data_IF_671339883374
#
_entry.id   IF_671339883374
#
_cell.length_a   1.000
_cell.length_b   1.000
_cell.length_c   1.000
_cell.angle_alpha   90.00
_cell.angle_beta   90.00
_cell.angle_gamma   90.00
#
_symmetry.space_group_name_H-M   'P 1'
#
loop_
_entity.id
_entity.type
_entity.pdbx_description
1 polymer ?
#
# COMPACT_ATOMS: atom_id res chain seq x y z
N UNK A 1 -9.32 -13.69 -1.10
CA UNK A 1 -8.19 -14.25 -1.50
C UNK A 1 -7.83 -13.66 -2.10
N UNK A 2 -7.03 -12.23 -1.83
CA UNK A 2 -6.23 -11.33 -3.27
C UNK A 2 -5.06 -12.32 -3.16
N UNK A 3 -5.12 -12.31 -4.32
CA UNK A 3 -3.92 -13.45 -4.96
C UNK A 3 -2.72 -12.45 -5.28
N UNK A 4 -1.60 -12.52 -5.41
CA UNK A 4 -0.49 -11.70 -6.18
C UNK A 4 -0.59 -11.12 -7.57
N UNK A 5 -0.23 -10.15 -7.46
CA UNK A 5 -0.51 -9.64 -8.97
C UNK A 5 0.55 -10.29 -9.61
N UNK A 6 1.27 -10.80 -10.09
CA UNK A 6 2.03 -11.89 -10.88
C UNK A 6 1.62 -12.51 -11.41
N UNK A 7 1.03 -13.03 -10.60
CA UNK A 7 0.29 -14.86 -10.62
C UNK A 7 -0.98 -14.51 -11.62
N UNK A 8 -1.99 -13.58 -11.50
CA UNK A 8 -2.49 -13.01 -12.40
C UNK A 8 -2.18 -13.01 -14.01
N UNK A 9 -1.22 -12.42 -14.35
CA UNK A 9 -0.99 -12.41 -16.19
C UNK A 9 -0.71 -13.99 -16.24
N UNK A 10 0.31 -14.89 -15.48
CA UNK A 10 0.33 -16.25 -16.21
C UNK A 10 -0.85 -17.01 -15.90
N UNK A 11 -2.18 -17.02 -15.08
CA UNK A 11 -2.77 -17.55 -15.07
C UNK A 11 -4.06 -16.79 -16.61
N UNK A 12 -3.68 -15.69 -17.00
CA UNK A 12 -4.59 -15.29 -18.39
C UNK A 12 -3.77 -15.88 -19.84
N UNK A 13 -2.53 -15.71 -19.68
CA UNK A 13 -1.77 -17.08 -20.37
C UNK A 13 -2.29 -18.11 -20.68
N UNK A 14 -2.78 -19.18 -19.47
CA UNK A 14 -2.56 -20.50 -18.96
C UNK A 14 -4.03 -20.63 -19.37
N UNK A 15 -4.76 -19.82 -19.66
CA UNK A 15 -6.44 -19.69 -19.73
C UNK A 15 -7.27 -20.39 -19.19
N UNK A 16 -6.67 -20.11 -17.60
CA UNK A 16 -7.42 -20.53 -16.39
C UNK A 16 -8.23 -19.00 -15.91
N UNK A 17 -8.16 -18.11 -16.71
CA UNK A 17 -9.36 -16.92 -16.13
C UNK A 17 -9.56 -16.36 -17.67
N UNK A 18 -10.84 -15.46 -17.45
CA UNK A 18 -11.27 -14.86 -18.86
C UNK A 18 -10.27 -12.93 -18.55
N UNK A 19 -10.14 -13.14 -18.10
CA UNK A 19 -9.54 -11.42 -17.71
C UNK A 19 -8.96 -11.09 -16.70
N UNK A 20 -8.61 -10.03 -16.30
CA UNK A 20 -7.17 -9.55 -14.98
C UNK A 20 -7.52 -7.78 -15.10
N UNK A 21 -7.50 -7.81 -13.83
CA UNK A 21 -7.30 -6.51 -13.27
C UNK A 21 -5.94 -6.30 -13.00
N UNK A 22 -5.15 -5.54 -13.36
CA UNK A 22 -3.20 -5.84 -13.12
C UNK A 22 -3.14 -4.21 -12.79
N UNK A 23 -1.60 -3.94 -12.59
CA UNK A 23 -1.07 -2.72 -12.46
C UNK A 23 -0.43 -2.42 -13.25
N UNK A 24 0.05 -3.00 -14.68
CA UNK A 24 0.80 -3.17 -15.54
C UNK A 24 -0.12 -2.64 -16.94
N UNK A 25 0.74 -1.97 -17.61
CA UNK A 25 0.33 -1.76 -18.99
C UNK A 25 0.49 -2.23 -19.64
N UNK A 26 1.27 -3.58 -19.71
CA UNK A 26 1.38 -4.98 -20.83
C UNK A 26 -0.01 -5.80 -21.21
N UNK A 27 -0.21 -5.71 -23.02
CA UNK A 27 -1.55 -6.22 -23.15
C UNK A 27 -0.42 -8.17 -23.01
N UNK A 28 -1.66 -8.99 -22.60
CA UNK A 28 -0.80 -10.30 -23.22
C UNK A 28 -1.32 -10.53 -24.54
N UNK A 29 -0.52 -11.35 -25.76
CA UNK A 29 -0.32 -11.85 -27.00
C UNK A 29 -2.08 -12.04 -27.40
N UNK A 30 -2.58 -11.07 -28.05
CA UNK A 30 -4.17 -11.09 -29.12
C UNK A 30 -5.10 -10.96 -27.52
N UNK A 31 -5.14 -10.45 -26.80
CA UNK A 31 -5.77 -9.55 -25.39
C UNK A 31 -6.03 -8.66 -26.24
N UNK A 32 -6.57 -8.17 -25.40
CA UNK A 32 -7.78 -6.75 -25.25
C UNK A 32 -7.18 -5.70 -23.85
N UNK A 33 -6.53 -4.72 -24.23
CA UNK A 33 -5.95 -3.91 -22.74
C UNK A 33 -6.71 -2.64 -22.83
N UNK A 34 -6.99 -2.45 -21.52
CA UNK A 34 -8.11 -1.08 -21.26
C UNK A 34 -7.58 -0.53 -19.76
N UNK A 35 -7.05 0.75 -20.15
CA UNK A 35 -7.05 1.47 -19.19
C UNK A 35 -7.82 2.04 -18.74
N UNK A 36 -8.30 1.35 -16.92
CA UNK A 36 -9.17 1.66 -15.80
C UNK A 36 -9.33 2.78 -15.19
N UNK A 37 -7.79 3.52 -15.13
CA UNK A 37 -7.65 4.75 -14.81
C UNK A 37 -6.32 4.36 -13.90
N UNK A 38 -6.51 5.18 -12.10
CA UNK A 38 -5.11 5.41 -11.25
C UNK A 38 -6.01 5.32 -9.84
N UNK A 39 -5.15 4.54 -9.45
CA UNK A 39 -5.89 4.73 -7.83
C UNK A 39 -4.85 5.31 -6.97
N UNK A 40 -5.19 6.24 -6.35
CA UNK A 40 -4.46 7.46 -4.99
C UNK A 40 -3.62 6.24 -3.96
N UNK A 41 -2.46 6.52 -3.67
CA UNK A 41 -2.22 6.27 -2.30
C UNK A 41 -1.77 7.39 -1.49
N UNK A 42 -2.02 7.28 -0.45
CA UNK A 42 -1.63 8.36 0.19
C UNK A 42 -1.24 7.68 1.86
N UNK A 43 -0.09 8.10 2.50
CA UNK A 43 -0.02 8.12 3.56
C UNK A 43 -0.69 8.31 4.73
N UNK A 44 -1.52 7.77 5.50
CA UNK A 44 -2.03 8.01 6.61
C UNK A 44 -2.20 7.71 7.97
N UNK A 45 -2.18 8.05 8.91
CA UNK A 45 -2.20 7.70 10.43
C UNK A 45 -3.37 8.72 11.14
N UNK A 46 -3.25 8.10 12.80
CA UNK A 46 -4.11 8.92 14.03
C UNK A 46 -3.70 10.81 13.84
N UNK A 47 -4.37 11.54 13.92
CA UNK A 47 -3.74 12.89 13.98
C UNK A 47 -3.34 13.27 15.16
N UNK A 48 -3.15 12.23 16.28
CA UNK A 48 -2.10 12.19 17.83
C UNK A 48 -1.12 11.28 17.15
N UNK A 49 -0.70 11.00 16.36
CA UNK A 49 0.58 9.76 16.10
C UNK A 49 0.94 10.95 14.78
N UNK A 50 0.75 12.10 13.99
CA UNK A 50 1.07 12.99 13.22
C UNK A 50 1.56 14.03 14.10
N UNK A 51 0.70 14.19 15.74
CA UNK A 51 1.48 14.90 16.06
C UNK A 51 2.99 14.78 16.81
N UNK A 52 2.74 13.19 17.74
CA UNK A 52 3.98 12.61 18.18
C UNK A 52 5.27 12.47 17.36
N UNK A 53 4.92 12.02 16.26
CA UNK A 53 5.92 11.55 15.19
C UNK A 53 6.40 12.45 14.01
N UNK A 54 5.35 13.34 13.55
CA UNK A 54 5.54 13.66 12.40
C UNK A 54 4.90 15.35 12.23
N UNK A 55 5.86 15.92 13.77
CA UNK A 55 5.30 17.35 13.58
C UNK A 55 6.06 18.14 13.15
N UNK A 56 7.54 17.77 12.36
CA UNK A 56 8.10 18.48 11.70
C UNK A 56 7.75 18.17 10.30
N UNK A 57 6.76 17.38 10.16
CA UNK A 57 6.57 16.08 8.28
C UNK A 57 7.10 14.94 8.92
N UNK A 58 6.54 14.54 7.42
CA UNK A 58 7.55 13.34 6.87
C UNK A 58 8.63 13.46 6.34
N UNK A 59 9.71 12.64 6.81
CA UNK A 59 10.86 12.81 6.37
C UNK A 59 12.10 11.49 6.81
N UNK A 60 12.82 11.29 5.97
CA UNK A 60 14.25 9.91 6.36
C UNK A 60 14.25 9.96 7.60
N UNK A 61 14.70 10.69 8.46
CA UNK A 61 14.45 10.88 9.97
C UNK A 61 13.57 10.26 10.95
N UNK A 62 12.31 10.98 10.81
CA UNK A 62 11.16 10.56 11.28
C UNK A 62 10.82 8.78 10.93
N UNK A 63 10.90 8.86 9.53
CA UNK A 63 10.16 7.06 9.02
C UNK A 63 11.55 6.33 9.56
N UNK A 64 12.45 6.26 10.12
CA UNK A 64 13.78 5.37 10.46
C UNK A 64 13.34 4.97 11.81
N UNK A 65 12.60 5.98 12.49
CA UNK A 65 12.07 5.56 13.86
C UNK A 65 10.75 5.06 14.62
N UNK A 66 10.01 5.05 13.66
CA UNK A 66 8.31 5.46 13.30
C UNK A 66 7.77 4.03 12.63
N UNK A 67 6.83 2.92 13.59
CA UNK A 67 6.12 1.74 12.81
C UNK A 67 5.55 2.26 11.55
N UNK A 68 6.00 1.75 10.87
CA UNK A 68 4.67 1.48 9.52
C UNK A 68 4.14 0.49 9.46
N UNK A 69 2.94 0.31 9.10
CA UNK A 69 2.44 -1.21 8.46
C UNK A 69 1.77 -0.92 7.06
N UNK A 70 2.69 -2.42 6.71
CA UNK A 70 2.25 -3.04 5.48
C UNK A 70 1.06 -4.22 5.36
N UNK A 71 0.78 -4.73 4.13
CA UNK A 71 -0.47 -5.48 4.55
C UNK A 71 0.33 -6.90 4.57
N UNK A 72 1.45 -7.02 3.44
CA UNK A 72 2.35 -8.37 3.18
C UNK A 72 3.65 -7.52 2.79
N UNK A 73 4.38 -8.70 3.15
CA UNK A 73 6.25 -8.59 2.70
C UNK A 73 6.11 -8.59 1.03
N UNK A 74 4.89 -9.75 0.73
CA UNK A 74 4.96 -9.66 -1.08
C UNK A 74 3.93 -8.03 -1.52
N UNK A 75 3.40 -7.43 -0.66
CA UNK A 75 3.14 -6.35 -1.38
C UNK A 75 4.40 -5.06 -0.84
N UNK A 76 5.03 -5.23 -2.27
CA UNK A 76 5.88 -4.11 -2.10
C UNK A 76 5.58 -2.74 -2.32
N UNK A 77 4.35 -2.67 -2.76
CA UNK A 77 3.76 -0.98 -2.80
C UNK A 77 4.12 -0.45 -1.64
N UNK A 78 4.54 -0.68 -0.38
CA UNK A 78 4.89 0.52 1.02
C UNK A 78 6.18 0.42 0.29
N UNK A 79 6.88 -0.49 0.85
CA UNK A 79 8.43 -0.03 0.44
C UNK A 79 8.63 0.30 -0.68
N UNK A 80 8.37 0.55 -1.88
CA UNK A 80 8.39 1.03 -2.85
C UNK A 80 8.44 2.33 -3.22
N UNK A 81 7.12 2.88 -2.25
CA UNK A 81 7.08 4.34 -1.67
C UNK A 81 7.43 4.41 -1.31
N UNK A 82 7.86 3.87 0.07
CA UNK A 82 9.02 5.15 1.13
C UNK A 82 10.68 4.79 0.11
N UNK A 83 10.73 3.88 -0.42
CA UNK A 83 12.14 4.03 -1.51
C UNK A 83 11.86 4.93 -2.35
N UNK A 84 11.45 5.25 -3.13
CA UNK A 84 11.14 6.48 -4.37
C UNK A 84 11.49 7.70 -3.61
N UNK A 85 10.18 8.42 -2.51
CA UNK A 85 10.25 8.88 -2.36
C UNK A 85 11.19 9.73 -1.16
N UNK A 86 11.82 8.44 -0.26
CA UNK A 86 12.31 8.97 1.01
C UNK A 86 13.87 8.19 0.62
N UNK A 87 14.29 7.44 0.03
CA UNK A 87 15.41 6.60 -0.04
C UNK A 87 16.07 5.78 1.06
N UNK A 88 14.66 5.04 1.49
CA UNK A 88 14.54 3.99 2.48
C UNK A 88 14.50 2.80 2.02
N UNK A 89 14.89 1.72 2.21
CA UNK A 89 14.81 -0.19 1.62
C UNK A 89 14.23 -0.57 2.29
N UNK A 90 13.73 -1.76 2.21
CA UNK A 90 13.40 -2.63 3.63
C UNK A 90 14.06 -2.59 4.80
N UNK A 91 13.67 -2.72 6.06
CA UNK A 91 14.93 -3.49 7.18
C UNK A 91 15.57 -1.92 7.78
N UNK A 92 15.38 -0.55 6.88
CA UNK A 92 15.90 0.34 7.16
C UNK A 92 15.13 1.23 8.21
N UNK A 93 14.07 0.78 8.49
CA UNK A 93 12.60 1.43 9.06
C UNK A 93 11.94 0.01 9.88
N UNK A 94 11.10 0.57 10.74
CA UNK A 94 10.35 -0.12 11.54
C UNK A 94 8.89 -0.74 10.03
N UNK A 95 8.81 -1.99 10.43
CA UNK A 95 7.82 -2.07 9.67
C UNK A 95 6.83 -3.38 9.89
N UNK A 96 5.25 -3.35 10.45
CA UNK A 96 4.91 -4.25 10.45
C UNK A 96 4.32 -5.30 9.78
N UNK A 97 4.27 -6.27 9.18
CA UNK A 97 3.60 -6.82 8.19
C UNK A 97 1.84 -7.63 8.39
N UNK A 98 1.09 -6.99 8.32
CA UNK A 98 -0.39 -7.93 8.85
C UNK A 98 -1.56 -7.89 7.19
N UNK A 99 -1.69 -9.50 7.25
CA UNK A 99 -2.24 -10.28 6.35
C UNK A 99 -3.68 -10.00 6.85
N UNK A 100 -4.29 -8.98 6.87
CA UNK A 100 -5.73 -8.62 7.96
C UNK A 100 -5.87 -7.22 6.90
N UNK A 101 -6.85 -6.94 5.65
CA UNK A 101 -7.14 -5.19 5.62
C UNK A 101 -7.88 -4.55 6.84
N UNK A 102 -8.77 -5.54 7.38
CA UNK A 102 -9.38 -4.67 8.61
C UNK A 102 -8.62 -4.56 9.72
N UNK A 103 -7.90 -5.45 10.01
CA UNK A 103 -6.82 -5.16 11.02
C UNK A 103 -5.27 -4.05 10.99
N UNK A 104 -5.03 -4.02 9.64
CA UNK A 104 -4.41 -3.29 8.93
C UNK A 104 -5.22 -1.59 9.12
N UNK A 105 -6.14 -1.55 9.18
CA UNK A 105 -7.31 -0.48 9.33
C UNK A 105 -6.88 -0.22 10.90
N UNK A 106 -7.56 -1.01 11.95
CA UNK A 106 -8.10 -0.93 12.99
C UNK A 106 -6.41 -0.09 14.08
N UNK A 107 -5.75 -1.36 13.42
CA UNK A 107 -3.77 -0.60 13.77
C UNK A 107 -3.91 0.69 13.76
N UNK A 108 -4.12 1.28 12.30
CA UNK A 108 -4.07 2.70 11.78
C UNK A 108 -4.75 3.73 13.13
N UNK A 109 -6.13 2.94 13.12
CA UNK A 109 -7.03 3.47 13.89
C UNK A 109 -6.62 4.12 15.45
N UNK A 110 -6.12 2.94 16.02
CA UNK A 110 -5.66 2.76 17.18
C UNK A 110 -3.84 3.47 17.48
N UNK A 111 -3.22 4.23 16.50
CA UNK A 111 -2.23 5.00 16.24
C UNK A 111 -1.54 4.24 16.65
N UNK A 112 -0.85 2.83 16.24
CA UNK A 112 -0.50 2.33 16.52
C UNK A 112 0.57 2.24 15.33
N UNK A 113 0.37 2.78 14.41
CA UNK A 113 1.29 2.74 13.11
C UNK A 113 0.96 3.93 11.96
N UNK A 114 1.74 4.47 11.15
CA UNK A 114 1.24 4.26 9.93
C UNK A 114 1.17 3.87 8.88
N UNK A 115 0.28 4.05 7.64
CA UNK A 115 -0.06 3.11 6.75
C UNK A 115 -0.22 3.83 5.53
N UNK A 116 0.44 2.77 4.23
CA UNK A 116 -0.08 3.42 3.09
C UNK A 116 -1.65 2.53 2.60
N UNK A 117 -2.41 3.76 2.26
CA UNK A 117 -3.80 3.40 2.03
C UNK A 117 -4.38 3.84 0.65
N UNK A 118 -5.21 3.07 -0.34
CA UNK A 118 -5.92 3.98 -1.17
C UNK A 118 -6.77 4.93 -1.05
N UNK A 119 -6.74 6.27 -0.88
CA UNK A 119 -7.97 7.37 -0.92
C UNK A 119 -9.04 7.16 -1.08
N UNK A 120 -9.68 5.65 -1.89
CA UNK A 120 -10.74 5.46 -1.72
C UNK A 120 -11.47 4.54 -0.66
N UNK A 121 -10.08 3.74 -0.01
CA UNK A 121 -10.35 2.67 0.92
C UNK A 121 -10.36 3.59 2.30
N UNK A 122 -10.07 4.43 2.62
CA UNK A 122 -9.74 5.67 3.66
C UNK A 122 -10.82 6.99 3.37
N UNK A 123 -11.64 6.79 2.64
CA UNK A 123 -12.47 8.50 2.28
C UNK A 123 -13.18 8.66 3.52
N UNK A 124 -14.00 7.46 3.97
CA UNK A 124 -14.91 8.03 5.10
C UNK A 124 -14.34 8.32 6.05
N UNK A 125 -12.95 7.26 6.73
CA UNK A 125 -11.99 7.94 8.37
C UNK A 125 -11.66 9.40 7.75
N UNK A 126 -10.81 9.81 6.27
CA UNK A 126 -10.11 11.14 6.11
C UNK A 126 -11.53 12.08 6.28
N UNK A 127 -12.51 11.43 6.09
CA UNK A 127 -13.89 12.88 6.25
C UNK A 127 -14.41 13.15 7.49
N UNK A 128 -14.12 12.32 8.55
CA UNK A 128 -14.88 12.02 10.14
C UNK A 128 -13.26 12.24 11.17
N UNK A 129 -12.26 12.43 10.34
CA UNK A 129 -10.73 12.40 11.26
C UNK A 129 -11.09 11.51 12.02
#
# INVERSE_FOLDING_TARGET
MIEDEERTLDRLKDGQSLGAIAVYDVAIKGGLLTRLGKINYIVVATPEFVERYFCDGINTQTLMRVPGIAFDHKDNMHTRFIEQHFGLEEGQYPLHAVRSSEAFIDMTKHGAAYCLASQLQVSNELANG
#
